data_IF_843804750137
#
_entry.id   IF_843804750137
#
_cell.length_a   1.000
_cell.length_b   1.000
_cell.length_c   1.000
_cell.angle_alpha   90.00
_cell.angle_beta   90.00
_cell.angle_gamma   90.00
#
_symmetry.space_group_name_H-M   'P 1'
#
loop_
_entity.id
_entity.type
_entity.pdbx_description
1 polymer ?
#
# COMPACT_ATOMS: atom_id res chain seq x y z
N UNK A 1 9.14 -3.52 1.05
CA UNK A 1 8.57 -2.32 -0.30
C UNK A 1 7.63 -1.35 0.48
N UNK A 2 7.67 -0.04 -0.06
CA UNK A 2 6.33 1.07 -0.45
C UNK A 2 7.23 2.06 0.17
N UNK A 3 6.99 3.25 0.14
CA UNK A 3 7.60 4.40 1.15
C UNK A 3 8.39 4.32 2.20
N UNK A 4 9.32 5.43 2.38
CA UNK A 4 10.34 5.25 3.59
C UNK A 4 9.05 5.65 4.84
N UNK A 5 9.59 5.45 5.66
CA UNK A 5 8.78 5.61 6.94
C UNK A 5 8.80 7.65 7.59
N UNK A 6 10.31 8.30 6.70
CA UNK A 6 10.77 9.16 7.60
C UNK A 6 9.68 10.39 7.38
N UNK A 7 9.08 11.29 8.20
CA UNK A 7 8.59 12.07 7.80
C UNK A 7 7.59 13.21 6.85
N UNK A 8 8.63 13.64 5.21
CA UNK A 8 8.61 13.74 4.35
C UNK A 8 8.69 12.70 3.39
N UNK A 9 8.83 11.93 3.08
CA UNK A 9 8.52 10.63 2.31
C UNK A 9 7.00 10.17 2.28
N UNK A 10 5.79 10.91 3.25
CA UNK A 10 4.81 10.85 3.06
C UNK A 10 4.07 11.98 3.47
N UNK A 11 3.41 13.08 2.58
CA UNK A 11 2.86 13.66 3.40
C UNK A 11 1.34 14.09 2.93
N UNK A 12 0.53 13.32 3.24
CA UNK A 12 -1.05 13.17 2.94
C UNK A 12 -2.00 14.04 3.43
N UNK A 13 -2.51 15.18 2.46
CA UNK A 13 -2.98 16.04 2.85
C UNK A 13 -4.60 15.83 3.85
N UNK A 14 -4.84 16.95 4.53
CA UNK A 14 -6.44 16.66 5.31
C UNK A 14 -7.36 16.79 4.24
N UNK A 15 -8.57 16.18 4.71
CA UNK A 15 -9.93 16.10 3.82
C UNK A 15 -9.85 15.25 2.28
N UNK A 16 -9.30 14.21 2.62
CA UNK A 16 -9.46 13.43 1.18
C UNK A 16 -9.76 12.25 1.33
N UNK A 17 -10.73 11.94 0.84
CA UNK A 17 -11.62 10.69 0.51
C UNK A 17 -10.46 9.30 0.07
N UNK A 18 -9.77 9.42 -1.01
CA UNK A 18 -8.46 8.76 -1.68
C UNK A 18 -7.71 9.58 -1.94
N UNK A 19 -6.52 9.45 -1.33
CA UNK A 19 -5.22 9.84 -1.42
C UNK A 19 -4.03 9.10 -2.19
N UNK A 20 -3.82 8.87 -3.18
CA UNK A 20 -3.18 7.87 -3.65
C UNK A 20 -1.26 7.93 -3.92
N UNK A 21 -0.59 6.85 -2.83
CA UNK A 21 0.89 6.91 -2.82
C UNK A 21 1.13 5.68 -3.63
N UNK A 22 1.99 5.87 -4.66
CA UNK A 22 3.14 4.77 -5.66
C UNK A 22 4.31 4.84 -5.23
N UNK A 23 4.35 3.82 -5.52
CA UNK A 23 5.92 3.56 -5.19
C UNK A 23 6.23 2.45 -5.80
N UNK A 24 7.57 2.41 -6.18
CA UNK A 24 8.24 1.67 -7.65
C UNK A 24 9.85 1.18 -7.12
N UNK A 25 9.34 -0.21 -7.14
CA UNK A 25 10.75 -1.46 -7.34
C UNK A 25 11.69 -1.12 -8.53
N UNK A 26 12.76 -0.87 -8.66
CA UNK A 26 13.08 -1.32 -10.29
C UNK A 26 13.97 -2.62 -10.17
N UNK A 27 14.58 -2.81 -11.19
CA UNK A 27 14.18 -3.97 -11.81
C UNK A 27 15.76 -4.49 -11.14
N UNK A 28 16.60 -3.61 -10.77
CA UNK A 28 18.01 -3.43 -9.76
C UNK A 28 17.89 -3.92 -8.39
N UNK A 29 16.57 -3.80 -7.74
CA UNK A 29 16.44 -4.20 -6.31
C UNK A 29 15.74 -5.81 -6.44
N UNK A 30 15.37 -6.08 -7.29
CA UNK A 30 15.59 -7.71 -7.51
C UNK A 30 17.02 -8.89 -8.61
N UNK A 31 17.64 -7.84 -8.61
CA UNK A 31 19.38 -8.42 -9.25
C UNK A 31 19.48 -9.81 -7.83
N UNK A 32 19.66 -9.47 -7.06
CA UNK A 32 20.23 -10.48 -6.11
C UNK A 32 19.24 -11.22 -5.77
N UNK A 33 18.18 -11.47 -6.20
CA UNK A 33 17.09 -12.89 -5.98
C UNK A 33 17.94 -14.01 -6.94
N UNK A 34 18.16 -15.36 -6.52
CA UNK A 34 18.49 -16.22 -8.00
C UNK A 34 17.77 -16.49 -8.94
N UNK A 35 18.39 -17.09 -10.40
CA UNK A 35 17.74 -17.26 -11.12
C UNK A 35 16.59 -18.14 -11.48
N UNK A 36 17.01 -19.09 -10.05
CA UNK A 36 16.01 -19.66 -9.46
C UNK A 36 14.20 -19.41 -8.99
N UNK A 37 14.54 -18.31 -8.82
CA UNK A 37 13.17 -17.32 -8.38
C UNK A 37 13.23 -17.82 -6.61
N UNK A 38 12.50 -16.86 -5.85
CA UNK A 38 12.07 -17.07 -4.48
C UNK A 38 10.55 -17.33 -4.58
N UNK A 39 9.82 -17.94 -3.55
CA UNK A 39 8.52 -17.70 -3.30
C UNK A 39 8.18 -17.68 -2.25
N UNK A 40 7.50 -16.52 -2.51
CA UNK A 40 7.14 -15.73 -1.50
C UNK A 40 5.41 -16.93 -0.98
N UNK A 41 5.31 -16.79 0.33
CA UNK A 41 4.08 -17.15 1.27
C UNK A 41 2.88 -16.95 1.46
N UNK A 42 3.06 -15.51 2.02
CA UNK A 42 2.61 -14.22 2.97
C UNK A 42 3.35 -12.89 2.81
N UNK A 43 2.10 -12.10 3.21
CA UNK A 43 1.96 -10.52 2.87
C UNK A 43 1.81 -10.01 4.41
N UNK A 44 2.51 -8.79 5.02
CA UNK A 44 2.37 -8.61 5.67
C UNK A 44 2.32 -7.06 5.48
N UNK A 45 0.83 -6.32 4.81
CA UNK A 45 0.76 -5.04 4.38
C UNK A 45 0.56 -4.32 5.81
N UNK A 46 1.26 -2.63 5.63
CA UNK A 46 1.15 -2.49 7.01
C UNK A 46 1.07 -0.60 6.68
N UNK A 47 -0.02 0.01 7.67
CA UNK A 47 -0.01 1.31 7.35
C UNK A 47 -0.89 1.78 8.51
N UNK A 48 -0.79 3.32 8.80
CA UNK A 48 -1.75 3.05 9.99
C UNK A 48 -3.17 3.52 9.70
N UNK A 49 -4.12 4.40 10.61
CA UNK A 49 -5.38 4.57 11.32
C UNK A 49 -5.94 5.18 9.61
N UNK A 50 -5.72 5.91 9.00
CA UNK A 50 -5.89 6.67 7.60
C UNK A 50 -5.68 5.28 6.51
N UNK A 51 -4.72 4.69 6.89
CA UNK A 51 -4.75 3.45 5.37
C UNK A 51 -5.97 2.63 4.82
N UNK A 52 -6.43 2.22 3.75
CA UNK A 52 -7.58 1.84 3.49
C UNK A 52 -7.03 0.48 2.57
N UNK A 53 -6.25 0.86 1.46
CA UNK A 53 -5.61 0.15 0.38
C UNK A 53 -4.41 -0.54 0.30
N UNK A 54 -4.27 -1.32 0.61
CA UNK A 54 -2.46 -1.52 -0.40
C UNK A 54 -2.16 -2.76 -0.85
N UNK A 55 -1.76 -2.41 -2.15
CA UNK A 55 -1.50 -3.74 -3.23
C UNK A 55 0.03 -3.68 -3.88
N UNK A 56 0.37 -4.53 -4.10
CA UNK A 56 1.79 -4.97 -4.75
C UNK A 56 1.77 -5.63 -6.08
N UNK A 57 1.35 -5.20 -7.49
CA UNK A 57 2.02 -5.79 -8.68
C UNK A 57 3.24 -6.58 -8.56
N UNK A 58 3.68 -7.59 -9.18
CA UNK A 58 4.74 -7.64 -10.10
C UNK A 58 4.63 -7.53 -11.71
N UNK A 59 5.88 -6.81 -11.96
CA UNK A 59 5.77 -6.03 -13.16
C UNK A 59 7.54 -7.02 -13.98
N UNK A 60 6.78 -7.51 -15.15
CA UNK A 60 7.55 -8.25 -16.36
C UNK A 60 7.74 -7.72 -17.25
N UNK A 61 9.09 -7.45 -17.80
CA UNK A 61 9.07 -6.84 -19.27
C UNK A 61 7.92 -5.91 -19.37
N UNK A 62 7.86 -4.67 -18.45
CA UNK A 62 6.75 -3.47 -18.97
C UNK A 62 4.89 -3.92 -18.59
N UNK A 63 5.05 -5.07 -18.07
CA UNK A 63 3.76 -5.32 -18.09
C UNK A 63 3.57 -5.87 -16.51
N UNK A 64 2.55 -5.48 -15.90
CA UNK A 64 1.85 -6.07 -14.37
C UNK A 64 1.19 -8.13 -14.67
N UNK A 65 2.49 -8.80 -14.26
CA UNK A 65 1.44 -9.84 -14.74
C UNK A 65 1.22 -10.64 -13.13
N UNK A 66 0.79 -10.35 -12.66
CA UNK A 66 -0.18 -10.78 -11.60
C UNK A 66 0.30 -9.47 -10.00
N UNK A 67 -1.19 -9.72 -8.94
CA UNK A 67 -0.58 -9.17 -7.94
C UNK A 67 -0.07 -10.00 -7.08
N UNK A 68 0.95 -9.62 -6.03
CA UNK A 68 2.23 -9.84 -5.24
C UNK A 68 1.00 -10.34 -4.03
N UNK A 69 0.24 -9.05 -3.86
CA UNK A 69 -1.04 -8.74 -2.74
C UNK A 69 -1.71 -7.66 -3.47
N UNK A 70 -3.21 -8.37 -2.87
CA UNK A 70 -4.12 -7.00 -3.25
C UNK A 70 -5.17 -7.28 -1.79
N UNK A 71 -4.31 -5.93 -1.08
CA UNK A 71 -5.33 -5.42 0.09
C UNK A 71 -6.62 -4.26 -0.39
N UNK A 72 -7.36 -4.84 -1.01
CA UNK A 72 -8.51 -3.60 -1.27
C UNK A 72 -9.25 -2.77 0.03
N UNK A 73 -9.50 -3.29 0.97
CA UNK A 73 -10.12 -3.59 2.39
C UNK A 73 -9.17 -3.29 3.22
N UNK A 74 -7.94 -2.66 3.51
CA UNK A 74 -7.11 -2.26 4.97
C UNK A 74 -7.71 -1.68 6.01
N UNK A 75 -8.04 -2.86 7.16
CA UNK A 75 -8.04 -1.73 8.16
C UNK A 75 -6.77 -2.22 9.51
N UNK A 76 -6.26 -0.84 9.87
CA UNK A 76 -5.93 -0.90 10.80
C UNK A 76 -5.64 -2.21 11.98
N UNK A 77 -6.69 -2.24 12.87
CA UNK A 77 -7.34 -2.63 13.21
C UNK A 77 -6.95 -4.44 13.41
N UNK A 78 -6.99 -4.79 11.95
CA UNK A 78 -6.60 -6.04 11.21
C UNK A 78 -5.31 -6.02 10.86
N UNK A 79 -4.20 -5.87 11.21
CA UNK A 79 -3.02 -6.50 11.02
C UNK A 79 -2.27 -7.30 11.18
N UNK A 80 -2.57 -8.68 10.54
CA UNK A 80 -1.85 -9.97 10.08
C UNK A 80 -1.30 -10.04 9.19
N UNK A 81 -0.21 -11.28 9.22
CA UNK A 81 0.32 -11.71 8.25
C UNK A 81 -0.84 -12.68 7.35
N UNK A 82 -0.85 -12.20 6.40
CA UNK A 82 -1.89 -13.12 5.37
C UNK A 82 -1.14 -13.79 4.71
N UNK A 83 -1.24 -15.33 4.68
CA UNK A 83 -0.72 -16.30 4.08
C UNK A 83 -1.73 -16.51 2.59
N UNK A 84 -0.66 -16.47 1.39
CA UNK A 84 -1.25 -16.18 -0.29
C UNK A 84 -2.33 -17.58 -0.07
N UNK A 85 -3.01 -17.31 -1.23
CA UNK A 85 -3.84 -18.70 -1.24
C UNK A 85 -2.80 -19.54 -1.94
N UNK A 86 -2.12 -19.17 -2.94
CA UNK A 86 -1.02 -19.64 -3.50
C UNK A 86 0.18 -19.14 -3.52
N UNK A 87 1.46 -19.65 -3.26
CA UNK A 87 2.78 -19.42 -3.31
C UNK A 87 3.14 -18.74 -4.59
N UNK A 88 3.82 -17.40 -4.80
CA UNK A 88 3.95 -16.51 -6.10
C UNK A 88 5.00 -16.76 -6.06
N UNK A 89 5.96 -16.60 -7.42
CA UNK A 89 7.28 -16.93 -8.13
C UNK A 89 7.77 -15.67 -8.17
N UNK A 90 8.88 -14.83 -7.63
CA UNK A 90 9.08 -14.17 -8.02
C UNK A 90 10.84 -13.91 -8.66
N UNK A 91 11.63 -13.87 -9.47
CA UNK A 91 12.38 -13.85 -10.34
C UNK A 91 13.42 -12.60 -10.09
N UNK A 92 14.63 -12.89 -10.46
CA UNK A 92 15.71 -11.77 -10.79
C UNK A 92 15.35 -11.45 -12.36
N UNK A 93 15.29 -10.11 -12.04
CA UNK A 93 14.41 -9.20 -13.10
C UNK A 93 13.17 -8.85 -12.95
N UNK A 94 12.23 -8.92 -12.32
CA UNK A 94 10.89 -8.61 -11.61
C UNK A 94 11.08 -7.26 -10.95
N UNK A 95 9.96 -6.33 -11.07
CA UNK A 95 9.63 -4.97 -10.64
C UNK A 95 8.64 -5.08 -10.20
N UNK A 96 8.46 -3.98 -8.78
CA UNK A 96 7.19 -4.42 -8.45
C UNK A 96 6.82 -2.65 -8.28
N UNK A 97 5.16 -2.65 -8.60
CA UNK A 97 4.77 -0.99 -8.42
C UNK A 97 3.74 -1.21 -7.03
N UNK A 98 3.83 -0.89 -6.06
CA UNK A 98 2.96 -0.34 -4.64
C UNK A 98 2.30 0.35 -4.73
N UNK A 99 1.29 0.25 -4.38
CA UNK A 99 0.38 1.68 -4.38
C UNK A 99 -0.68 1.54 -2.68
N UNK A 100 -0.47 2.26 -2.26
CA UNK A 100 -1.70 2.73 -0.68
C UNK A 100 -2.27 3.84 -1.07
N UNK A 101 -3.46 3.68 -0.61
CA UNK A 101 -4.74 4.47 -0.48
C UNK A 101 -5.16 4.63 0.76
N UNK A 102 -5.35 5.98 0.87
CA UNK A 102 -5.66 7.21 2.44
C UNK A 102 -6.57 7.54 2.60
N UNK A 103 -7.51 7.52 3.13
CA UNK A 103 -8.52 8.45 3.37
C UNK A 103 -8.35 9.41 4.78
N UNK A 104 -8.60 10.55 4.74
CA UNK A 104 -8.20 11.64 5.72
C UNK A 104 -9.36 12.35 5.63
N UNK A 105 -11.01 12.11 5.57
CA UNK A 105 -11.60 13.06 5.45
C UNK A 105 -12.12 13.77 6.80
N UNK A 106 -11.45 12.43 8.04
CA UNK A 106 -11.68 13.11 9.63
C UNK A 106 -10.47 13.98 9.94
N UNK A 107 -9.87 14.21 9.08
CA UNK A 107 -8.20 14.99 9.30
C UNK A 107 -8.33 16.46 9.23
N UNK A 108 -7.88 17.72 10.42
CA UNK A 108 -7.99 19.26 9.54
C UNK A 108 -6.57 19.26 9.06
N UNK A 109 -5.44 18.50 9.63
CA UNK A 109 -4.10 18.57 9.80
C UNK A 109 -3.50 17.63 8.46
N UNK A 110 -2.52 17.99 8.04
CA UNK A 110 -1.83 16.99 7.07
C UNK A 110 -1.26 15.96 7.94
N UNK A 111 -1.14 14.58 7.36
CA UNK A 111 -0.59 13.43 7.75
C UNK A 111 0.57 13.00 7.58
N UNK A 112 1.72 13.06 8.41
CA UNK A 112 3.33 12.89 7.92
C UNK A 112 3.48 11.58 7.84
N UNK A 113 4.93 10.52 7.29
CA UNK A 113 5.15 9.61 7.70
C UNK A 113 5.90 9.03 9.22
N UNK A 114 5.88 8.62 9.49
CA UNK A 114 6.58 8.35 10.98
C UNK A 114 5.89 6.76 11.62
N UNK A 115 6.31 6.63 12.79
CA UNK A 115 6.33 5.44 13.69
C UNK A 115 5.04 5.62 14.86
N UNK A 116 4.15 6.60 14.76
CA UNK A 116 3.34 7.30 15.99
C UNK A 116 1.79 6.37 15.09
N UNK A 117 0.99 6.23 15.58
CA UNK A 117 -0.06 5.72 14.96
C UNK A 117 -0.86 6.64 14.83
N UNK A 118 -0.58 8.00 14.67
CA UNK A 118 -0.98 9.30 14.36
C UNK A 118 -0.21 9.82 13.43
N UNK A 119 0.88 9.25 12.93
CA UNK A 119 1.37 9.42 11.60
C UNK A 119 1.04 8.13 10.71
N UNK A 120 1.82 8.24 9.43
CA UNK A 120 1.30 7.45 8.83
C UNK A 120 2.64 6.57 8.16
N UNK A 121 2.04 5.01 7.22
CA UNK A 121 3.31 4.26 6.58
C UNK A 121 2.83 3.44 5.45
N UNK A 122 3.37 3.24 4.53
CA UNK A 122 2.92 2.44 3.65
C UNK A 122 4.01 1.32 3.67
N UNK A 123 3.80 0.41 4.40
CA UNK A 123 4.51 -1.02 3.76
C UNK A 123 4.40 -1.94 3.70
N UNK A 124 4.91 -2.85 2.67
CA UNK A 124 4.68 -4.59 2.29
C UNK A 124 5.34 -5.09 2.48
N UNK A 125 5.37 -5.85 3.50
CA UNK A 125 6.36 -6.99 3.59
C UNK A 125 5.96 -8.89 3.34
N UNK A 126 7.17 -9.50 2.83
CA UNK A 126 6.49 -10.42 1.87
C UNK A 126 7.79 -11.78 2.96
N UNK A 127 7.16 -12.94 3.27
CA UNK A 127 7.95 -13.61 3.45
C UNK A 127 7.97 -15.00 2.80
N UNK A 128 9.46 -15.28 2.54
CA UNK A 128 9.57 -16.30 1.14
C UNK A 128 10.44 -16.95 1.42
N UNK A 129 10.17 -18.28 0.46
CA UNK A 129 11.98 -18.92 0.56
C UNK A 129 12.46 -19.60 -0.93
N UNK A 130 13.58 -20.01 -0.93
CA UNK A 130 14.71 -19.71 0.28
C UNK A 130 15.09 -18.63 0.44
N UNK A 131 16.02 -18.91 1.71
CA UNK A 131 16.41 -17.59 2.43
C UNK A 131 17.56 -17.13 1.48
N UNK A 132 17.11 -15.57 1.19
CA UNK A 132 18.46 -15.41 0.40
C UNK A 132 19.62 -14.67 1.80
N UNK A 133 20.69 -14.08 1.55
CA UNK A 133 22.03 -14.31 2.52
C UNK A 133 21.40 -12.50 2.68
N UNK A 134 20.77 -11.72 1.85
CA UNK A 134 20.87 -10.17 1.85
C UNK A 134 19.02 -10.41 1.34
N UNK A 135 17.98 -10.07 2.79
CA UNK A 135 17.12 -9.61 2.55
C UNK A 135 16.89 -8.13 2.12
N UNK A 136 16.28 -7.85 0.57
CA UNK A 136 15.80 -6.71 -0.25
C UNK A 136 14.94 -5.69 0.31
N UNK A 137 15.43 -4.75 1.23
CA UNK A 137 14.22 -3.52 1.03
C UNK A 137 14.34 -2.79 -0.62
N UNK A 138 13.03 -2.18 -0.38
CA UNK A 138 12.71 -0.87 -1.43
C UNK A 138 11.81 0.10 -0.91
N UNK A 139 12.48 1.19 -0.57
CA UNK A 139 11.44 2.01 0.17
C UNK A 139 11.94 3.33 -1.20
N UNK A 140 10.77 3.87 -1.04
CA UNK A 140 10.63 5.22 -2.40
C UNK A 140 11.04 6.72 -1.36
N UNK A 141 11.08 7.76 -1.71
CA UNK A 141 11.06 8.97 -0.87
C UNK A 141 10.44 10.12 -2.41
N UNK A 142 9.89 10.67 -2.07
CA UNK A 142 10.13 12.35 -3.17
C UNK A 142 11.43 12.87 -2.98
N UNK A 143 11.53 12.75 -4.09
CA UNK A 143 13.39 13.73 -4.23
C UNK A 143 13.58 14.84 -3.47
N UNK A 144 14.60 14.97 -3.50
CA UNK A 144 14.33 16.70 -2.59
C UNK A 144 14.63 17.70 -3.32
N UNK A 145 15.07 17.28 -5.25
CA UNK A 145 14.38 18.75 -5.89
C UNK A 145 13.24 18.64 -6.07
N UNK A 146 12.48 17.42 -6.07
CA UNK A 146 10.49 17.79 -6.70
C UNK A 146 10.24 18.43 -5.32
N UNK A 147 11.18 18.70 -4.08
CA UNK A 147 10.29 19.47 -2.71
C UNK A 147 10.48 20.64 -2.93
N UNK A 148 11.39 20.92 -3.06
CA UNK A 148 12.66 22.09 -3.79
C UNK A 148 11.45 22.91 -4.58
N UNK A 149 10.94 22.68 -5.73
CA UNK A 149 10.69 23.02 -6.64
C UNK A 149 9.06 23.62 -6.86
N UNK A 150 8.42 22.38 -5.37
CA UNK A 150 7.09 22.70 -5.24
C UNK A 150 7.52 23.50 -4.05
N UNK A 151 8.37 24.09 -3.53
CA UNK A 151 8.09 25.26 -1.63
C UNK A 151 8.48 26.39 -2.92
N UNK A 152 8.72 26.45 -4.30
CA UNK A 152 9.22 27.39 -4.64
C UNK A 152 10.77 28.28 -3.79
N UNK A 153 11.34 27.39 -2.89
CA UNK A 153 12.61 27.84 -2.18
C UNK A 153 13.65 26.81 -2.06
N UNK A 154 14.73 27.72 -2.93
CA UNK A 154 15.74 27.15 -2.48
C UNK A 154 16.21 26.38 -1.44
N UNK A 155 15.81 25.01 -1.11
CA UNK A 155 16.11 24.49 0.42
C UNK A 155 17.93 24.78 0.50
N UNK A 156 18.37 25.35 0.74
CA UNK A 156 20.01 25.13 1.06
C UNK A 156 19.79 23.83 1.71
N UNK A 157 21.13 23.32 1.80
CA UNK A 157 21.78 22.36 2.99
C UNK A 157 21.77 22.22 4.23
N UNK A 158 20.61 23.66 4.87
CA UNK A 158 20.74 24.32 6.21
C UNK A 158 19.20 24.10 6.48
N UNK A 159 18.30 23.72 5.39
CA UNK A 159 17.05 23.41 5.88
C UNK A 159 16.86 22.26 6.34
N UNK A 160 16.70 22.57 7.69
CA UNK A 160 16.39 21.07 8.64
C UNK A 160 15.44 20.18 8.44
N UNK A 161 15.59 19.49 8.38
CA UNK A 161 13.79 18.08 8.39
C UNK A 161 12.75 19.12 9.78
N UNK A 162 12.99 19.23 10.74
CA UNK A 162 11.97 20.14 11.48
C UNK A 162 11.74 21.36 10.76
N UNK A 163 12.40 22.43 9.83
CA UNK A 163 12.19 23.22 9.65
C UNK A 163 10.73 22.79 7.85
N UNK A 164 11.64 21.71 7.39
CA UNK A 164 10.65 21.41 6.48
C UNK A 164 9.25 20.24 6.74
N UNK A 165 8.81 19.84 8.16
CA UNK A 165 8.22 19.30 8.35
C UNK A 165 6.96 20.86 8.79
N UNK A 166 8.01 21.60 9.54
CA UNK A 166 7.17 22.73 10.28
C UNK A 166 6.45 23.54 9.16
N UNK A 167 7.11 23.39 7.94
CA UNK A 167 6.59 24.39 6.52
C UNK A 167 5.31 23.53 5.98
N UNK A 168 5.61 22.42 5.93
CA UNK A 168 4.18 20.80 5.94
C UNK A 168 2.96 20.97 7.00
N UNK A 169 3.03 21.98 8.02
CA UNK A 169 2.20 21.45 8.99
C UNK A 169 1.47 23.01 8.77
N UNK A 170 1.97 23.93 8.46
CA UNK A 170 1.13 25.58 8.20
C UNK A 170 0.87 25.44 7.06
N UNK A 171 0.45 24.33 6.03
CA UNK A 171 0.17 25.05 4.77
C UNK A 171 -0.95 24.48 4.97
N UNK A 172 -1.94 26.08 4.14
CA UNK A 172 -3.55 26.32 4.10
C UNK A 172 -4.26 25.44 3.41
N UNK A 173 -4.67 24.35 3.81
CA UNK A 173 -5.11 23.28 2.79
C UNK A 173 -6.91 23.88 1.79
N UNK A 174 -6.58 23.92 0.42
CA UNK A 174 -7.96 24.27 0.14
C UNK A 174 -8.40 23.14 -0.89
N UNK A 175 -9.46 22.78 -1.76
CA UNK A 175 -9.83 21.79 -2.53
C UNK A 175 -8.82 21.84 -3.35
N UNK A 176 -8.47 23.01 -4.47
CA UNK A 176 -7.76 23.32 -5.18
C UNK A 176 -6.24 22.74 -5.02
N UNK A 177 -5.84 22.85 -4.19
CA UNK A 177 -4.79 22.56 -3.58
C UNK A 177 -4.37 20.76 -3.27
N UNK A 178 -5.26 20.19 -2.59
CA UNK A 178 -5.51 18.91 -2.58
C UNK A 178 -5.18 17.98 -3.66
N UNK A 179 -5.69 18.84 -4.91
CA UNK A 179 -6.16 18.19 -6.46
C UNK A 179 -4.70 18.59 -6.43
N UNK A 180 -3.92 19.81 -7.42
CA UNK A 180 -2.68 19.75 -7.32
C UNK A 180 -1.58 18.71 -6.53
N UNK A 181 -1.71 18.42 -4.89
CA UNK A 181 -0.90 18.18 -4.15
C UNK A 181 -0.92 16.37 -4.75
N UNK A 182 -1.79 15.41 -5.32
CA UNK A 182 -2.14 13.98 -6.01
C UNK A 182 -1.24 14.65 -7.30
N UNK A 183 -1.54 15.46 -8.25
CA UNK A 183 -0.92 15.46 -9.22
C UNK A 183 0.93 15.67 -8.93
N UNK A 184 1.59 16.47 -7.93
CA UNK A 184 2.60 16.30 -7.67
C UNK A 184 2.93 14.42 -7.42
N UNK A 185 2.36 14.22 -6.71
CA UNK A 185 3.04 13.21 -6.02
C UNK A 185 2.84 12.10 -7.23
N UNK A 186 2.21 12.24 -8.29
CA UNK A 186 1.88 11.32 -9.14
C UNK A 186 3.10 11.90 -10.26
N UNK A 187 3.52 13.19 -10.65
CA UNK A 187 4.79 13.80 -11.08
C UNK A 187 6.25 13.73 -10.92
N UNK A 188 6.26 13.52 -9.46
CA UNK A 188 7.40 14.01 -8.55
C UNK A 188 8.78 13.09 -8.55
N UNK A 189 9.83 13.07 -9.00
CA UNK A 189 10.55 12.15 -9.10
C UNK A 189 11.19 11.93 -7.27
N UNK A 190 11.76 10.81 -7.79
CA UNK A 190 11.66 9.93 -6.37
C UNK A 190 13.13 9.02 -5.83
N UNK A 191 13.45 9.54 -5.31
CA UNK A 191 14.88 8.62 -4.78
C UNK A 191 14.21 6.94 -3.84
N UNK A 192 15.21 5.88 -4.61
CA UNK A 192 14.44 4.91 -4.30
C UNK A 192 15.49 4.24 -3.77
N UNK A 193 15.60 3.80 -2.36
CA UNK A 193 16.90 2.86 -1.68
C UNK A 193 16.31 1.35 -1.71
N UNK A 194 17.16 0.80 -2.53
CA UNK A 194 17.06 -0.37 -2.35
C UNK A 194 18.63 -1.42 -2.13
N UNK A 195 17.98 -2.76 -1.86
CA UNK A 195 18.95 -3.82 -1.26
C UNK A 195 19.31 -4.40 0.00
N UNK A 196 19.94 -4.86 0.25
CA UNK A 196 20.62 -5.52 1.67
C UNK A 196 20.62 -4.20 2.75
N UNK A 197 19.97 -4.43 4.02
CA UNK A 197 20.76 -4.05 5.24
C UNK A 197 22.19 -3.22 5.06
N UNK A 198 22.90 -3.98 4.94
CA UNK A 198 24.26 -3.74 5.20
C UNK A 198 24.95 -3.16 3.91
N UNK A 199 24.20 -3.66 2.64
CA UNK A 199 24.25 -2.77 1.01
C UNK A 199 23.38 -2.22 0.43
N UNK A 200 23.08 -1.01 0.96
CA UNK A 200 21.90 -0.21 0.65
C UNK A 200 22.36 0.52 -0.84
N UNK A 201 21.78 0.78 -1.93
CA UNK A 201 22.41 1.07 -3.42
C UNK A 201 21.32 2.26 -3.21
N UNK A 202 21.11 3.01 -4.41
CA UNK A 202 19.83 4.42 -4.59
C UNK A 202 19.86 4.54 -5.61
N UNK A 203 18.53 4.69 -6.25
CA UNK A 203 18.50 5.05 -7.69
C UNK A 203 17.08 6.51 -7.70
N UNK A 204 18.04 7.43 -8.73
CA UNK A 204 17.14 8.48 -8.91
C UNK A 204 15.85 8.31 -10.15
N UNK A 205 14.59 7.68 -9.93
CA UNK A 205 13.63 8.01 -11.00
C UNK A 205 13.07 9.28 -11.06
N UNK A 206 13.17 10.19 -12.25
CA UNK A 206 12.32 11.31 -12.85
C UNK A 206 10.99 11.06 -12.62
N UNK A 207 10.24 10.04 -13.08
CA UNK A 207 9.47 9.64 -12.34
C UNK A 207 8.97 7.93 -12.36
N UNK A 208 7.52 7.71 -11.71
CA UNK A 208 6.94 6.55 -11.79
C UNK A 208 6.97 6.41 -13.35
N UNK A 209 7.54 5.25 -13.07
CA UNK A 209 7.46 3.86 -15.06
C UNK A 209 6.17 3.94 -15.35
N UNK A 210 6.11 3.96 -16.52
CA UNK A 210 4.70 3.51 -17.05
C UNK A 210 4.85 1.79 -17.39
N UNK A 211 3.95 0.97 -17.30
CA UNK A 211 3.70 -0.31 -17.51
C UNK A 211 2.20 -0.57 -17.94
N UNK A 212 1.98 -1.61 -18.90
CA UNK A 212 0.53 -2.02 -18.87
C UNK A 212 0.12 -2.98 -17.55
N UNK A 213 -1.28 -2.57 -17.66
CA UNK A 213 -1.63 -2.71 -16.18
C UNK A 213 -2.13 -4.19 -16.54
N UNK A 214 -2.60 -4.64 -15.74
CA UNK A 214 -3.17 -5.91 -15.12
C UNK A 214 -4.51 -5.94 -15.84
N UNK A 215 -5.55 -6.20 -17.09
CA UNK A 215 -7.04 -5.97 -17.23
C UNK A 215 -7.54 -6.60 -15.95
N UNK A 216 -8.67 -5.42 -16.21
CA UNK A 216 -9.52 -5.76 -14.84
C UNK A 216 -10.48 -7.30 -15.24
N UNK A 217 -10.33 -7.69 -14.57
CA UNK A 217 -11.06 -9.01 -14.78
C UNK A 217 -12.29 -8.54 -14.87
N UNK A 218 -13.28 -8.85 -15.93
CA UNK A 218 -14.62 -8.89 -16.18
C UNK A 218 -15.48 -9.63 -14.99
N UNK A 219 -15.96 -9.29 -14.09
CA UNK A 219 -17.12 -10.10 -13.28
C UNK A 219 -18.04 -9.95 -14.10
N UNK A 220 -18.19 -11.12 -15.19
CA UNK A 220 -19.23 -11.49 -16.00
C UNK A 220 -20.33 -11.98 -14.77
N UNK A 221 -21.14 -10.54 -14.45
CA UNK A 221 -22.71 -11.29 -13.88
C UNK A 221 -22.67 -12.68 -15.04
N UNK A 222 -22.82 -13.86 -13.93
CA UNK A 222 -23.46 -14.55 -14.68
C UNK A 222 -24.97 -14.37 -15.13
N UNK A 223 -24.91 -14.35 -16.24
CA UNK A 223 -26.26 -13.88 -16.66
C UNK A 223 -26.95 -14.63 -17.42
N UNK A 224 -26.69 -16.19 -16.90
CA UNK A 224 -27.45 -17.04 -17.41
C UNK A 224 -29.03 -16.94 -16.06
N UNK A 225 -30.02 -16.60 -17.05
CA UNK A 225 -31.47 -16.41 -17.04
C UNK A 225 -31.50 -17.57 -17.05
N UNK A 226 -31.43 -18.57 -16.24
CA UNK A 226 -32.49 -19.61 -15.83
C UNK A 226 -33.33 -19.24 -14.93
N UNK A 227 -34.83 -19.05 -15.36
CA UNK A 227 -35.99 -18.68 -14.29
C UNK A 227 -35.46 -20.43 -13.35
N UNK A 228 -34.82 -20.57 -12.35
CA UNK A 228 -35.01 -21.34 -11.39
C UNK A 228 -36.11 -20.92 -10.09
N UNK A 229 -37.20 -20.47 -10.22
CA UNK A 229 -38.04 -20.05 -8.64
C UNK A 229 -37.10 -21.12 -7.55
N UNK A 230 -36.31 -20.40 -6.98
CA UNK A 230 -35.77 -20.42 -5.89
C UNK A 230 -37.04 -20.78 -5.10
N UNK A 231 -37.12 -22.32 -4.70
CA UNK A 231 -38.23 -22.80 -3.73
C UNK A 231 -37.64 -22.64 -2.48
N UNK A 232 -37.99 -21.17 -1.87
CA UNK A 232 -37.48 -21.00 -0.12
C UNK A 232 -38.18 -21.91 0.82
N UNK A 233 -37.13 -23.15 0.81
CA UNK A 233 -37.70 -23.60 2.09
C UNK A 233 -38.65 -23.16 3.20
N UNK A 234 -39.97 -23.43 3.46
CA UNK A 234 -40.17 -22.85 4.49
C UNK A 234 -39.67 -22.95 6.12
N UNK A 235 -39.18 -22.11 6.44
CA UNK A 235 -38.54 -21.60 7.76
C UNK A 235 -39.26 -23.00 8.91
N UNK A 236 -38.07 -23.83 9.35
CA UNK A 236 -38.98 -24.71 10.47
C UNK A 236 -38.36 -24.00 11.70
N UNK A 237 -39.57 -23.36 12.34
CA UNK A 237 -39.48 -22.27 13.25
C UNK A 237 -39.35 -23.15 14.39
N UNK A 238 -38.65 -24.38 14.79
CA UNK A 238 -38.20 -24.92 16.01
C UNK A 238 -36.85 -24.96 15.91
N UNK A 239 -36.18 -24.87 14.45
CA UNK A 239 -34.58 -24.48 14.61
C UNK A 239 -34.35 -23.51 15.68
N UNK A 240 -35.27 -22.34 15.20
CA UNK A 240 -34.76 -20.71 15.44
C UNK A 240 -35.10 -20.62 17.36
N UNK A 241 -36.45 -21.33 17.76
CA UNK A 241 -36.36 -21.76 19.07
C UNK A 241 -35.08 -23.01 19.65
N UNK A 242 -35.21 -23.26 19.26
CA UNK A 242 -33.31 -24.25 19.70
C UNK A 242 -32.36 -23.24 20.10
N UNK A 243 -31.68 -22.81 19.08
CA UNK A 243 -30.98 -21.56 18.68
C UNK A 243 -31.10 -20.39 19.90
N UNK A 244 -32.47 -20.02 20.29
CA UNK A 244 -32.52 -18.63 21.40
C UNK A 244 -32.67 -19.61 22.89
N UNK A 245 -32.92 -20.86 23.07
CA UNK A 245 -32.62 -21.81 24.05
C UNK A 245 -31.51 -22.04 24.22
N UNK A 246 -30.79 -22.53 23.35
CA UNK A 246 -29.11 -22.37 23.50
C UNK A 246 -28.57 -21.13 24.07
N UNK A 247 -28.79 -20.14 23.37
CA UNK A 247 -28.25 -18.66 23.95
C UNK A 247 -29.14 -18.35 25.29
N UNK A 248 -30.04 -18.79 25.59
CA UNK A 248 -30.53 -18.30 27.04
C UNK A 248 -30.27 -18.90 28.47
N UNK A 249 -29.74 -20.44 27.73
CA UNK A 249 -29.27 -21.07 29.05
C UNK A 249 -27.48 -20.96 29.24
N UNK A 250 -26.83 -20.25 28.36
CA UNK A 250 -25.27 -19.74 28.55
C UNK A 250 -25.25 -18.21 29.10
N UNK A 251 -27.14 -17.84 29.04
CA UNK A 251 -27.10 -16.70 29.84
C UNK A 251 -27.39 -16.84 31.65
N UNK A 252 -27.70 -17.97 31.50
CA UNK A 252 -28.16 -18.12 33.34
C UNK A 252 -27.22 -18.67 33.62
N UNK A 253 -26.31 -19.14 33.07
CA UNK A 253 -25.06 -19.91 34.19
C UNK A 253 -23.99 -19.18 33.85
N UNK A 254 -23.96 -17.51 33.82
CA UNK A 254 -23.02 -16.77 34.19
C UNK A 254 -23.40 -16.29 35.44
#
# INVERSE_FOLDING_TARGET
FGTDILPTSLAIPPNVQNFIVDSYCPINATISIPMSGITVISAFPHAHLQGRSISTKIIRNQTAVQYLFNGETFDFNYQFEHRLAEPIKIYSGDEFATRCVYNTVNKTRITLGGESVHDEMCLHIFTYYPRMNNTSICLNRISFSSWQMLMNKNISAIFSFDEFENWLMNINWTSQLVTQWQEFYNNASRLVLYGGEANLQHLMLSRLPKYEDLKQKECNKSSTGNNTTVIIPSFNTIVFLAIYLMMLIKYLML
#
